data_IF_490179662555
#
_entry.id   IF_490179662555
#
_cell.length_a   1.000
_cell.length_b   1.000
_cell.length_c   1.000
_cell.angle_alpha   90.00
_cell.angle_beta   90.00
_cell.angle_gamma   90.00
#
_symmetry.space_group_name_H-M   'P 1'
#
loop_
_entity.id
_entity.type
_entity.pdbx_description
1 polymer ?
#
# COMPACT_ATOMS: atom_id res chain seq x y z
N UNK A 1 -23.64 34.79 11.78
CA UNK A 1 -24.01 33.38 12.38
C UNK A 1 -23.89 32.55 11.37
N UNK A 2 -23.97 32.19 9.94
CA UNK A 2 -23.28 31.57 9.19
C UNK A 2 -21.79 31.14 9.57
N UNK A 3 -20.45 32.25 9.65
CA UNK A 3 -19.46 31.77 9.82
C UNK A 3 -19.26 30.95 11.41
N UNK A 4 -19.47 31.29 11.99
CA UNK A 4 -19.74 30.11 13.54
C UNK A 4 -19.93 28.79 12.85
N UNK A 5 -21.47 28.71 12.32
CA UNK A 5 -22.01 27.41 11.90
C UNK A 5 -20.44 26.80 11.28
N UNK A 6 -19.93 27.16 9.89
CA UNK A 6 -18.90 26.81 9.43
C UNK A 6 -17.49 26.77 9.92
N UNK A 7 -17.23 27.42 11.07
CA UNK A 7 -16.27 27.08 12.49
C UNK A 7 -16.53 25.95 13.35
N UNK A 8 -17.73 25.48 13.57
CA UNK A 8 -18.10 24.04 14.44
C UNK A 8 -18.20 22.82 13.22
N UNK A 9 -18.37 22.92 11.72
CA UNK A 9 -17.98 22.28 10.84
C UNK A 9 -16.50 21.61 10.53
N UNK A 10 -16.11 22.69 10.27
CA UNK A 10 -14.67 22.61 9.63
C UNK A 10 -13.18 23.13 10.79
N UNK A 11 -13.35 22.22 11.86
CA UNK A 11 -12.03 22.37 12.94
C UNK A 11 -10.74 22.19 12.32
N UNK A 12 -9.64 23.23 12.27
CA UNK A 12 -8.26 22.75 11.98
C UNK A 12 -8.22 21.42 11.84
N UNK A 13 -8.61 20.91 12.95
CA UNK A 13 -7.91 18.60 13.22
C UNK A 13 -8.75 18.26 12.17
N UNK A 14 -9.76 18.67 11.27
CA UNK A 14 -10.22 18.55 9.81
C UNK A 14 -8.84 17.53 8.64
N UNK A 15 -7.71 18.46 8.50
CA UNK A 15 -6.86 18.04 7.58
C UNK A 15 -5.74 17.18 8.13
N UNK A 16 -5.66 17.18 9.45
CA UNK A 16 -4.76 15.96 10.77
C UNK A 16 -5.10 14.56 9.98
N UNK A 17 -6.38 14.48 10.01
CA UNK A 17 -6.86 13.40 9.48
C UNK A 17 -6.87 13.00 7.85
N UNK A 18 -6.74 13.62 7.20
CA UNK A 18 -6.85 13.36 5.97
C UNK A 18 -5.21 13.00 5.43
N UNK A 19 -4.33 13.68 6.15
CA UNK A 19 -2.97 13.52 6.12
C UNK A 19 -2.45 12.42 6.73
N UNK A 20 -3.13 12.00 8.05
CA UNK A 20 -2.73 10.23 8.65
C UNK A 20 -3.55 9.40 7.85
N UNK A 21 -4.84 9.16 7.02
CA UNK A 21 -5.38 8.78 6.19
C UNK A 21 -4.23 8.33 5.22
N UNK A 22 -3.57 9.09 4.43
CA UNK A 22 -2.47 8.86 3.42
C UNK A 22 -1.41 8.37 3.68
N UNK A 23 -0.67 9.10 4.96
CA UNK A 23 0.38 7.78 5.83
C UNK A 23 0.38 6.98 6.35
N UNK A 24 -1.01 6.51 6.74
CA UNK A 24 -1.49 5.14 7.12
C UNK A 24 -1.11 4.13 5.61
N UNK A 25 -2.30 4.71 4.62
CA UNK A 25 -2.25 4.27 3.32
C UNK A 25 -0.92 3.90 2.94
N UNK A 26 -0.02 4.79 2.18
CA UNK A 26 1.53 4.44 1.98
C UNK A 26 2.28 3.47 3.30
N UNK A 27 2.25 3.66 4.32
CA UNK A 27 3.19 2.94 5.78
C UNK A 27 2.35 1.36 4.96
N UNK A 28 1.38 1.29 5.37
CA UNK A 28 1.16 -0.22 5.12
C UNK A 28 1.09 -1.26 3.74
N UNK A 29 0.93 -0.35 3.29
CA UNK A 29 1.16 -0.68 1.49
C UNK A 29 2.55 -1.00 1.08
N UNK A 30 3.35 -0.36 1.79
CA UNK A 30 4.90 -0.39 1.79
C UNK A 30 5.49 -1.78 2.10
N UNK A 31 5.00 -1.52 3.93
CA UNK A 31 5.25 -3.02 4.46
C UNK A 31 4.60 -4.37 3.64
N UNK A 32 3.42 -4.40 3.11
CA UNK A 32 3.25 -5.47 2.73
C UNK A 32 3.77 -5.79 1.58
N UNK A 33 4.28 -4.55 0.65
CA UNK A 33 5.51 -5.06 -0.44
C UNK A 33 6.38 -4.95 0.08
N UNK A 34 7.19 -4.46 0.87
CA UNK A 34 8.00 -5.65 1.37
C UNK A 34 8.57 -6.77 2.06
N UNK A 35 7.57 -6.89 2.81
CA UNK A 35 7.43 -8.43 3.57
C UNK A 35 7.40 -9.11 2.49
N UNK A 36 6.73 -9.32 1.19
CA UNK A 36 5.97 -9.91 0.15
C UNK A 36 7.47 -9.88 -0.69
N UNK A 37 8.62 -9.19 -0.66
CA UNK A 37 9.11 -8.66 -1.48
C UNK A 37 10.43 -9.84 -0.60
N UNK A 38 10.47 -9.39 0.81
CA UNK A 38 11.66 -10.20 1.95
C UNK A 38 11.62 -11.74 1.67
N UNK A 39 10.21 -12.32 1.76
CA UNK A 39 10.09 -13.45 1.80
C UNK A 39 9.98 -14.75 0.44
N UNK A 40 9.74 -13.86 -0.58
CA UNK A 40 9.90 -14.69 -1.58
C UNK A 40 11.30 -14.44 -1.92
N UNK A 41 11.95 -13.20 -1.87
CA UNK A 41 13.62 -12.92 -2.00
C UNK A 41 14.66 -14.20 -1.77
N UNK A 42 14.09 -14.20 -0.40
CA UNK A 42 14.99 -15.27 0.65
C UNK A 42 14.69 -16.90 -0.63
N UNK A 43 13.83 -16.97 -0.85
CA UNK A 43 13.06 -18.59 -1.76
C UNK A 43 13.73 -18.44 -3.22
N UNK A 44 13.86 -17.01 -4.03
CA UNK A 44 14.65 -17.35 -5.16
C UNK A 44 16.10 -17.04 -5.42
N UNK A 45 16.62 -16.49 -3.97
CA UNK A 45 18.18 -16.23 -3.03
C UNK A 45 19.10 -17.99 -3.40
N UNK A 46 17.89 -18.84 -2.45
CA UNK A 46 18.60 -20.38 -2.18
C UNK A 46 18.00 -20.78 -3.73
N UNK A 47 17.35 -20.59 -4.50
CA UNK A 47 17.16 -21.19 -6.04
C UNK A 47 18.82 -20.93 -6.78
N UNK A 48 18.81 -19.49 -7.20
CA UNK A 48 19.58 -18.83 -7.92
C UNK A 48 21.10 -19.31 -7.35
N UNK A 49 21.38 -19.73 -6.40
CA UNK A 49 22.66 -20.56 -6.29
C UNK A 49 22.83 -21.70 -7.00
N UNK A 50 22.09 -22.57 -7.21
CA UNK A 50 21.74 -24.17 -7.69
C UNK A 50 21.35 -23.49 -9.08
N UNK A 51 20.95 -22.63 -9.78
CA UNK A 51 20.40 -22.56 -11.13
C UNK A 51 19.92 -21.11 -11.42
N UNK A 52 21.03 -20.36 -12.29
CA UNK A 52 20.80 -19.08 -12.16
C UNK A 52 19.03 -19.30 -13.33
N UNK A 53 19.28 -19.72 -14.48
CA UNK A 53 18.03 -20.10 -15.53
C UNK A 53 16.46 -20.36 -14.87
N UNK A 54 16.32 -20.84 -13.94
CA UNK A 54 15.09 -21.26 -13.17
C UNK A 54 14.90 -19.77 -11.91
N UNK A 55 16.03 -19.02 -11.53
CA UNK A 55 15.50 -17.74 -10.79
C UNK A 55 14.94 -16.96 -11.71
N UNK A 56 15.59 -16.56 -12.76
CA UNK A 56 15.20 -15.34 -13.76
C UNK A 56 13.78 -15.31 -13.91
N UNK A 57 13.21 -16.99 -14.20
CA UNK A 57 11.57 -17.39 -14.57
C UNK A 57 10.47 -16.66 -13.35
N UNK A 58 11.64 -16.83 -12.05
CA UNK A 58 10.70 -16.70 -10.75
C UNK A 58 10.79 -15.41 -10.47
N UNK A 59 10.65 -14.59 -11.30
CA UNK A 59 11.01 -12.60 -10.78
C UNK A 59 9.90 -12.24 -10.19
N UNK A 60 8.75 -12.94 -11.23
CA UNK A 60 7.05 -12.68 -10.97
C UNK A 60 6.74 -12.84 -9.85
N UNK A 61 6.56 -13.23 -9.07
CA UNK A 61 6.30 -12.84 -7.44
C UNK A 61 6.96 -11.72 -6.71
N UNK A 62 7.42 -11.22 -7.33
CA UNK A 62 8.58 -10.00 -6.60
C UNK A 62 8.48 -9.08 -7.28
N UNK A 63 7.66 -8.71 -8.77
CA UNK A 63 6.89 -8.25 -9.14
C UNK A 63 5.75 -7.40 -8.81
N UNK A 64 4.89 -8.61 -8.24
CA UNK A 64 3.66 -8.60 -8.37
C UNK A 64 3.66 -8.45 -6.58
N UNK A 65 4.42 -8.19 -5.78
CA UNK A 65 4.56 -7.60 -4.15
C UNK A 65 4.75 -6.62 -4.70
N UNK A 66 5.32 -5.85 -4.98
CA UNK A 66 5.85 -4.55 -5.81
C UNK A 66 4.84 -3.55 -5.90
N UNK A 67 3.54 -4.22 -6.82
CA UNK A 67 2.60 -3.38 -7.47
C UNK A 67 1.49 -3.04 -6.38
N UNK A 68 1.47 -3.57 -4.98
CA UNK A 68 0.87 -3.37 -4.09
C UNK A 68 1.31 -2.02 -3.81
N UNK A 69 2.18 -1.63 -3.37
CA UNK A 69 3.13 -0.11 -2.94
C UNK A 69 2.97 0.39 -3.93
N UNK A 70 2.41 0.65 -5.28
CA UNK A 70 2.19 1.39 -6.48
C UNK A 70 0.96 1.95 -5.88
N UNK A 71 0.33 0.91 -5.67
CA UNK A 71 -1.76 0.85 -5.20
C UNK A 71 -1.87 2.11 -4.48
N UNK A 72 -1.20 1.79 -2.78
CA UNK A 72 -0.63 3.17 -2.05
C UNK A 72 -0.37 4.33 -2.08
N UNK A 73 0.40 4.18 -3.32
CA UNK A 73 1.04 5.68 -3.73
C UNK A 73 0.04 6.19 -4.77
N UNK A 74 -0.91 5.72 -5.24
CA UNK A 74 -2.01 6.49 -6.61
C UNK A 74 -2.76 6.46 -5.36
N UNK A 75 -3.42 6.17 -4.22
CA UNK A 75 -4.50 6.70 -3.23
C UNK A 75 -3.92 7.80 -2.69
N UNK A 76 -2.78 7.62 -1.93
CA UNK A 76 -2.16 8.81 -1.21
C UNK A 76 -2.05 10.14 -2.07
N UNK A 77 -2.03 9.97 -3.10
CA UNK A 77 -1.52 11.24 -4.58
C UNK A 77 -3.04 11.79 -4.60
N UNK A 78 -4.16 10.77 -5.06
CA UNK A 78 -5.59 11.20 -5.37
C UNK A 78 -5.91 11.99 -3.89
N UNK A 79 -5.70 11.23 -2.50
CA UNK A 79 -6.33 12.02 -1.31
C UNK A 79 -5.49 13.32 -1.20
N UNK A 80 -4.26 13.67 -1.96
CA UNK A 80 -3.26 14.57 -1.67
C UNK A 80 -3.70 15.99 -2.53
N UNK A 81 -4.66 15.36 -3.93
CA UNK A 81 -4.88 16.27 -4.75
C UNK A 81 -6.58 16.82 -4.50
N UNK A 82 -7.09 16.32 -3.68
CA UNK A 82 -8.28 16.46 -2.91
C UNK A 82 -8.23 17.26 -1.56
N UNK A 83 -7.58 17.14 -1.42
CA UNK A 83 -7.28 18.57 -0.40
C UNK A 83 -7.07 19.73 -0.71
N UNK A 84 -7.78 20.54 -1.18
CA UNK A 84 -7.83 22.14 -1.43
C UNK A 84 -7.65 22.68 -0.25
N UNK A 85 -6.45 23.59 -0.86
CA UNK A 85 -6.00 24.99 0.13
C UNK A 85 -7.04 25.63 0.44
N UNK A 86 -7.26 26.50 1.46
CA UNK A 86 -8.00 27.62 2.01
C UNK A 86 -8.02 28.58 1.08
N UNK A 87 -8.66 28.90 0.12
CA UNK A 87 -8.97 29.87 -0.72
C UNK A 87 -9.94 30.91 -0.23
N UNK A 88 -9.72 31.58 0.59
CA UNK A 88 -10.73 32.79 0.99
C UNK A 88 -11.99 32.43 1.28
N UNK A 89 -12.16 32.12 2.53
CA UNK A 89 -13.45 32.38 3.31
C UNK A 89 -14.36 31.19 3.44
N UNK A 90 -14.03 30.08 2.66
CA UNK A 90 -14.95 28.94 2.56
C UNK A 90 -13.93 27.50 3.05
N UNK A 91 -14.38 26.86 4.37
CA UNK A 91 -13.21 25.65 4.61
C UNK A 91 -14.39 24.51 4.19
N UNK A 92 -13.86 24.26 2.61
CA UNK A 92 -14.47 23.38 2.13
C UNK A 92 -14.27 21.57 2.77
N UNK A 93 -13.33 21.42 3.71
CA UNK A 93 -12.99 20.26 4.39
C UNK A 93 -13.86 20.31 6.08
N UNK A 94 -15.08 19.17 5.87
CA UNK A 94 -15.64 18.91 6.63
C UNK A 94 -15.24 18.29 7.27
N UNK A 95 -15.22 17.87 9.06
CA UNK A 95 -14.85 16.68 9.30
C UNK A 95 -14.94 15.24 9.05
N UNK A 96 -16.33 15.34 8.25
CA UNK A 96 -16.96 13.63 7.13
C UNK A 96 -15.66 13.82 6.53
N UNK A 97 -15.21 14.69 5.61
CA UNK A 97 -14.21 14.62 4.37
C UNK A 97 -13.17 13.84 4.78
N UNK A 98 -12.58 14.62 5.74
CA UNK A 98 -11.58 14.43 7.08
C UNK A 98 -11.77 12.57 7.61
N UNK A 99 -12.37 12.40 7.85
CA UNK A 99 -12.49 10.99 8.52
C UNK A 99 -13.09 9.91 6.92
N UNK A 100 -13.80 10.38 6.36
CA UNK A 100 -13.78 9.58 5.04
C UNK A 100 -12.26 9.50 4.43
N UNK A 101 -11.85 10.46 4.25
CA UNK A 101 -10.13 10.16 3.83
C UNK A 101 -9.19 8.81 4.56
N UNK A 102 -9.42 9.66 6.31
CA UNK A 102 -8.91 8.22 7.09
C UNK A 102 -9.39 6.87 6.84
N UNK A 103 -10.48 6.49 6.96
CA UNK A 103 -10.98 5.61 6.44
C UNK A 103 -10.68 4.94 4.75
N UNK A 104 -10.52 5.68 3.78
CA UNK A 104 -10.34 5.27 2.64
C UNK A 104 -8.65 4.44 3.02
N UNK A 105 -7.70 5.46 3.54
CA UNK A 105 -6.51 4.86 3.57
C UNK A 105 -6.02 3.73 4.39
N UNK A 106 -7.18 3.84 5.09
CA UNK A 106 -6.83 2.23 6.12
C UNK A 106 -7.34 1.20 5.41
N UNK A 107 -8.50 1.15 4.75
CA UNK A 107 -8.94 -0.01 4.13
C UNK A 107 -7.99 -0.47 3.22
N UNK A 108 -7.68 0.46 2.20
CA UNK A 108 -6.41 0.42 1.14
C UNK A 108 -5.42 -0.31 1.51
N UNK A 109 -5.12 0.59 2.97
CA UNK A 109 -3.23 0.29 3.38
C UNK A 109 -3.27 -1.32 4.02
N UNK A 110 -4.71 -1.56 4.82
CA UNK A 110 -4.55 -2.77 5.42
C UNK A 110 -4.98 -3.78 4.18
N UNK A 111 -5.46 -3.67 3.18
CA UNK A 111 -5.78 -4.53 2.49
C UNK A 111 -4.81 -5.49 1.47
N UNK A 112 -4.06 -3.92 1.31
CA UNK A 112 -2.44 -4.38 0.82
C UNK A 112 -1.66 -5.33 1.79
N UNK A 113 -1.43 -4.70 2.55
CA UNK A 113 -0.61 -5.25 3.45
C UNK A 113 -1.10 -6.92 3.82
N UNK A 114 -2.15 -7.28 3.98
CA UNK A 114 -2.70 -8.46 3.95
C UNK A 114 -2.31 -9.40 2.67
N UNK A 115 -2.61 -8.91 1.47
CA UNK A 115 -2.37 -9.43 -0.04
C UNK A 115 -1.04 -9.36 0.08
N UNK A 116 -0.10 -8.26 0.78
CA UNK A 116 1.72 -8.70 0.72
C UNK A 116 1.85 -10.17 1.07
N UNK A 117 1.33 -10.13 2.41
CA UNK A 117 1.37 -11.19 3.51
C UNK A 117 1.03 -12.27 2.41
N UNK A 118 0.11 -12.23 2.01
CA UNK A 118 -0.52 -13.40 1.09
C UNK A 118 0.70 -14.06 -0.05
N UNK A 119 1.37 -12.98 -0.82
CA UNK A 119 1.82 -13.18 -2.35
C UNK A 119 2.95 -13.62 -1.24
N UNK A 120 3.54 -13.19 -0.49
CA UNK A 120 5.20 -13.62 0.40
C UNK A 120 5.08 -15.17 0.66
N UNK A 121 4.14 -15.48 1.11
CA UNK A 121 3.83 -17.12 1.80
C UNK A 121 3.71 -17.82 0.48
N UNK A 122 2.90 -17.44 -0.20
CA UNK A 122 2.79 -18.23 -1.48
C UNK A 122 3.73 -18.08 -2.91
N UNK A 123 4.76 -17.19 -2.91
CA UNK A 123 5.94 -16.87 -3.90
C UNK A 123 6.95 -17.98 -3.10
N UNK A 124 7.53 -17.92 -2.04
CA UNK A 124 8.10 -18.67 -0.95
C UNK A 124 7.83 -20.35 -1.28
N UNK A 125 6.83 -20.55 -0.94
CA UNK A 125 6.11 -21.81 -1.65
C UNK A 125 6.47 -22.19 -3.28
N UNK A 126 6.34 -21.54 -4.25
CA UNK A 126 6.22 -21.13 -5.68
C UNK A 126 7.14 -21.11 -5.77
N UNK A 127 8.29 -20.96 -5.41
CA UNK A 127 9.71 -20.69 -6.12
C UNK A 127 10.57 -21.91 -5.56
N UNK A 128 10.53 -22.68 -4.41
CA UNK A 128 10.51 -24.14 -4.23
C UNK A 128 10.23 -24.80 -5.21
N UNK A 129 8.65 -24.95 -4.90
CA UNK A 129 8.03 -26.26 -5.70
C UNK A 129 9.11 -26.38 -7.10
N UNK A 130 8.73 -25.09 -7.89
CA UNK A 130 9.26 -25.07 -9.03
C UNK A 130 11.05 -25.67 -9.15
N UNK A 131 11.71 -25.52 -8.17
CA UNK A 131 13.03 -26.15 -8.07
C UNK A 131 13.02 -27.44 -7.88
N UNK A 132 12.21 -28.26 -7.42
CA UNK A 132 12.10 -29.49 -6.95
C UNK A 132 11.21 -30.11 -8.32
N UNK A 133 10.81 -29.21 -9.33
CA UNK A 133 9.89 -29.80 -10.68
C UNK A 133 11.06 -30.29 -12.14
N UNK A 134 11.73 -29.20 -11.54
CA UNK A 134 12.79 -29.01 -12.83
C UNK A 134 14.19 -29.82 -12.38
N UNK A 135 14.03 -30.70 -11.41
CA UNK A 135 15.39 -31.60 -10.92
C UNK A 135 15.08 -33.37 -11.85
N UNK A 136 13.85 -33.34 -12.28
CA UNK A 136 13.97 -34.95 -12.66
C UNK A 136 13.35 -34.69 -14.44
N UNK A 137 13.99 -33.88 -15.38
CA UNK A 137 13.91 -33.93 -16.29
C UNK A 137 15.39 -33.05 -16.90
#
# INVERSE_FOLDING_TARGET
>A
MLAQLVADVCPSSASFFGFMGVASALVFANLGAAYGTAKTGVGIASMGVMRLDLAMRNIIPVVMAGVLGIYGLIVAVIIQGSIDPPNGNAPKYGSYTGFAHLAAGLCCGLSGLAAGMAIGVVGDAGVRAVGSRRSCS
#
